data_IF_830771764771
#
_entry.id   IF_830771764771
#
_cell.length_a   1.000
_cell.length_b   1.000
_cell.length_c   1.000
_cell.angle_alpha   90.00
_cell.angle_beta   90.00
_cell.angle_gamma   90.00
#
_symmetry.space_group_name_H-M   'P 1'
#
loop_
_entity.id
_entity.type
_entity.pdbx_description
1 polymer ?
#
# COMPACT_ATOMS: atom_id res chain seq x y z
N UNK A 1 9.89 -22.63 -38.18
CA UNK A 1 10.43 -22.14 -36.84
C UNK A 1 9.52 -21.26 -36.65
N UNK A 2 8.13 -20.96 -36.28
CA UNK A 2 7.45 -19.67 -36.08
C UNK A 2 7.65 -19.17 -34.86
N UNK A 3 8.11 -17.44 -35.03
CA UNK A 3 7.91 -16.78 -33.52
C UNK A 3 6.55 -16.83 -33.01
N UNK A 4 5.45 -16.95 -31.83
CA UNK A 4 4.77 -16.49 -31.31
C UNK A 4 5.03 -15.23 -31.65
N UNK A 5 3.52 -14.04 -31.65
CA UNK A 5 3.50 -12.91 -31.69
C UNK A 5 3.58 -12.77 -30.29
N UNK A 6 4.24 -11.86 -29.51
CA UNK A 6 3.88 -11.35 -28.20
C UNK A 6 3.04 -10.55 -27.79
N UNK A 7 2.02 -11.01 -26.87
CA UNK A 7 0.92 -10.52 -26.09
C UNK A 7 1.22 -9.03 -25.92
N UNK A 8 0.22 -8.18 -25.79
CA UNK A 8 0.24 -7.02 -25.33
C UNK A 8 -0.10 -6.12 -24.62
N UNK A 9 -1.26 -7.66 -23.94
CA UNK A 9 -1.50 -7.68 -22.79
C UNK A 9 -0.36 -7.87 -21.35
N UNK A 10 0.83 -8.48 -21.49
CA UNK A 10 1.45 -8.07 -20.57
C UNK A 10 1.99 -6.66 -20.34
N UNK A 11 1.71 -6.39 -19.78
CA UNK A 11 2.05 -5.01 -18.83
C UNK A 11 2.93 -5.48 -17.89
N UNK A 12 4.08 -5.88 -17.42
CA UNK A 12 5.01 -6.34 -16.54
C UNK A 12 4.89 -4.84 -15.88
N UNK A 13 4.86 -5.13 -14.42
CA UNK A 13 4.87 -4.11 -13.67
C UNK A 13 6.47 -4.62 -13.17
N UNK A 14 7.23 -3.79 -13.83
CA UNK A 14 8.50 -3.69 -13.63
C UNK A 14 9.09 -2.63 -12.98
N UNK A 15 9.24 -2.66 -11.07
CA UNK A 15 9.94 -1.89 -10.90
C UNK A 15 11.05 -1.55 -11.18
N UNK A 16 11.13 -0.24 -11.49
CA UNK A 16 12.07 0.37 -12.51
C UNK A 16 12.36 1.21 -12.04
N UNK A 17 13.14 1.85 -10.43
CA UNK A 17 13.69 2.83 -10.81
C UNK A 17 14.81 2.67 -9.53
N UNK A 18 16.39 3.16 -10.21
CA UNK A 18 17.12 2.60 -9.12
C UNK A 18 17.56 3.16 -7.84
N UNK A 19 17.87 1.94 -7.04
CA UNK A 19 18.71 2.95 -6.05
C UNK A 19 18.42 3.05 -4.26
N UNK A 20 17.10 3.22 -4.38
CA UNK A 20 16.40 3.57 -3.01
C UNK A 20 15.66 2.22 -2.50
N UNK A 21 15.75 1.64 -1.18
CA UNK A 21 14.95 0.77 -0.68
C UNK A 21 13.41 1.87 -0.69
N UNK A 22 12.53 0.91 -1.30
CA UNK A 22 11.38 1.31 -1.16
C UNK A 22 10.43 1.46 0.39
N UNK A 23 10.16 2.88 0.38
CA UNK A 23 9.82 2.48 1.93
C UNK A 23 8.44 2.32 1.57
N UNK A 24 7.83 1.38 2.80
CA UNK A 24 6.57 0.48 3.13
C UNK A 24 6.21 1.20 4.32
N UNK A 25 4.82 1.85 4.46
CA UNK A 25 3.98 1.96 5.56
C UNK A 25 2.80 1.03 5.31
N UNK A 26 2.83 0.24 6.40
CA UNK A 26 1.81 -0.87 7.01
C UNK A 26 0.86 -0.36 7.93
N UNK A 27 -0.62 -0.50 7.65
CA UNK A 27 -1.56 -0.38 8.49
C UNK A 27 -2.21 -1.94 8.90
N UNK A 28 -1.98 -2.71 9.71
CA UNK A 28 -3.07 -4.37 10.39
C UNK A 28 -3.84 -3.39 11.06
N UNK A 29 -4.72 -4.32 11.21
CA UNK A 29 -6.10 -4.01 12.31
C UNK A 29 -6.81 -5.49 11.83
N UNK A 30 -7.43 -5.48 12.52
CA UNK A 30 -8.90 -6.71 12.67
C UNK A 30 -9.37 -6.97 11.76
N UNK A 31 -9.70 -6.32 11.07
CA UNK A 31 -10.18 -5.97 9.46
C UNK A 31 -9.52 -6.06 8.61
N UNK A 32 -8.21 -5.79 8.74
CA UNK A 32 -7.81 -6.12 7.40
C UNK A 32 -6.24 -5.34 7.28
N UNK A 33 -5.31 -5.55 6.29
CA UNK A 33 -3.74 -4.98 6.52
C UNK A 33 -3.88 -4.47 4.80
N UNK A 34 -3.47 -3.30 4.74
CA UNK A 34 -3.00 -2.42 3.59
C UNK A 34 -1.63 -1.75 3.82
N UNK A 35 -0.78 -2.01 2.67
CA UNK A 35 0.86 -1.42 2.84
C UNK A 35 0.98 -0.66 1.60
N UNK A 36 1.08 0.37 1.68
CA UNK A 36 1.89 1.95 0.38
C UNK A 36 3.30 1.48 0.51
N UNK A 37 4.12 1.34 -0.61
CA UNK A 37 5.24 1.20 -1.18
C UNK A 37 5.40 3.00 -2.16
N UNK A 38 6.53 3.38 -1.64
CA UNK A 38 6.89 4.75 -1.93
C UNK A 38 6.73 4.62 -3.60
N UNK A 39 7.14 3.65 -4.41
CA UNK A 39 7.00 3.10 -5.57
C UNK A 39 6.14 3.46 -6.17
N UNK A 40 4.83 3.26 -5.16
CA UNK A 40 3.36 3.87 -5.97
C UNK A 40 2.22 2.39 -5.90
N UNK A 41 3.03 1.23 -5.92
CA UNK A 41 2.78 0.07 -5.56
C UNK A 41 1.75 -0.29 -3.99
N UNK A 42 0.76 -0.83 -4.43
CA UNK A 42 -0.31 -1.03 -2.66
C UNK A 42 -0.62 -2.44 -2.56
N UNK A 43 -0.71 -3.16 -1.52
CA UNK A 43 -1.43 -4.67 -1.16
C UNK A 43 -2.65 -3.78 -0.44
N UNK A 44 -3.44 -4.72 -0.30
CA UNK A 44 -4.97 -4.60 0.54
C UNK A 44 -4.76 -6.44 0.91
N UNK A 45 -5.12 -6.70 1.93
CA UNK A 45 -5.77 -7.95 2.17
C UNK A 45 -7.06 -7.82 3.47
N UNK A 46 -8.02 -8.98 3.12
CA UNK A 46 -9.01 -8.79 4.33
C UNK A 46 -8.46 -9.84 4.92
N UNK A 47 -8.60 -9.71 6.34
CA UNK A 47 -8.28 -10.41 7.26
C UNK A 47 -9.36 -11.83 7.87
N UNK A 48 -10.46 -10.82 8.05
CA UNK A 48 -11.50 -11.44 8.17
C UNK A 48 -11.89 -12.93 7.16
N UNK A 49 -11.61 -12.69 6.08
CA UNK A 49 -12.03 -13.73 4.77
C UNK A 49 -10.84 -14.42 4.26
N UNK A 50 -9.56 -13.75 4.63
CA UNK A 50 -8.10 -14.59 4.36
C UNK A 50 -7.70 -13.79 5.30
N UNK A 51 -6.87 -15.00 5.93
CA UNK A 51 -6.18 -14.04 7.55
C UNK A 51 -4.44 -15.04 7.48
N UNK A 52 -4.49 -15.58 5.88
CA UNK A 52 -3.19 -16.24 5.05
C UNK A 52 -2.46 -15.38 4.47
N UNK A 53 -3.57 -14.28 3.92
CA UNK A 53 -2.96 -12.95 2.65
C UNK A 53 -2.80 -13.58 1.78
N UNK A 54 -3.78 -14.72 1.06
CA UNK A 54 -3.27 -15.11 -0.11
C UNK A 54 -3.58 -14.47 -1.30
N UNK A 55 -4.99 -13.45 -0.83
CA UNK A 55 -5.71 -12.77 -1.92
C UNK A 55 -5.84 -10.80 -2.14
N UNK A 56 -4.57 -10.51 -2.55
CA UNK A 56 -4.19 -9.05 -2.70
C UNK A 56 -5.45 -8.86 -3.54
N UNK A 57 -6.02 -8.02 -2.59
CA UNK A 57 -7.24 -6.95 -3.26
C UNK A 57 -7.29 -5.43 -3.98
N UNK A 58 -5.90 -4.92 -4.27
CA UNK A 58 -5.60 -3.33 -3.84
C UNK A 58 -6.10 -3.11 -5.62
N UNK A 59 -5.61 -4.10 -6.25
CA UNK A 59 -6.11 -3.87 -8.04
C UNK A 59 -7.42 -4.62 -8.45
N UNK A 60 -8.42 -4.96 -7.37
CA UNK A 60 -9.51 -5.33 -7.93
C UNK A 60 -11.09 -5.04 -7.42
N UNK A 61 -11.73 -4.82 -7.96
CA UNK A 61 -13.79 -4.04 -7.81
C UNK A 61 -13.78 -4.53 -6.47
N UNK A 62 -13.53 -6.00 -6.06
CA UNK A 62 -14.19 -6.10 -4.60
C UNK A 62 -13.18 -5.61 -3.54
N UNK A 63 -12.26 -5.00 -3.79
CA UNK A 63 -11.34 -4.46 -2.70
C UNK A 63 -11.61 -2.73 -2.64
N UNK A 64 -12.11 -2.37 -3.91
CA UNK A 64 -12.26 -0.85 -3.63
C UNK A 64 -12.93 -0.50 -2.12
N UNK A 65 -13.99 -1.02 -1.47
CA UNK A 65 -13.86 -0.50 -0.33
C UNK A 65 -12.57 -0.59 0.71
N UNK A 66 -12.62 -1.52 0.62
CA UNK A 66 -11.70 -1.96 2.10
C UNK A 66 -10.12 -1.35 1.42
N UNK A 67 -9.79 -0.49 0.53
CA UNK A 67 -8.93 -0.47 0.30
C UNK A 67 -8.85 1.15 0.43
N UNK A 68 -9.95 1.88 0.06
CA UNK A 68 -10.13 3.73 0.61
C UNK A 68 -10.31 3.40 2.02
N UNK A 69 -10.67 2.74 2.57
CA UNK A 69 -11.07 2.93 3.83
C UNK A 69 -9.89 2.64 4.70
N UNK A 70 -8.98 1.41 4.32
CA UNK A 70 -7.76 1.44 5.05
C UNK A 70 -6.74 2.01 4.51
N UNK A 71 -6.91 2.76 3.82
CA UNK A 71 -5.73 3.98 3.26
C UNK A 71 -6.08 5.34 4.45
N UNK A 72 -7.79 5.57 3.89
CA UNK A 72 -8.22 6.77 4.77
C UNK A 72 -7.73 6.30 6.54
N UNK A 73 -7.65 5.36 6.79
CA UNK A 73 -6.89 5.15 8.33
C UNK A 73 -5.53 5.35 8.75
N UNK A 74 -4.95 4.68 7.48
CA UNK A 74 -3.28 4.66 7.88
C UNK A 74 -2.77 6.46 7.21
N UNK A 75 -3.46 7.30 6.58
CA UNK A 75 -3.22 8.88 6.66
C UNK A 75 -3.44 9.40 8.22
N UNK A 76 -4.81 8.78 8.83
CA UNK A 76 -4.81 9.18 9.90
C UNK A 76 -3.93 8.78 10.87
N UNK A 77 -3.35 7.52 10.96
CA UNK A 77 -2.63 7.12 11.68
C UNK A 77 -1.22 7.87 11.52
N UNK A 78 -0.64 8.08 10.74
CA UNK A 78 0.17 8.91 10.07
C UNK A 78 0.48 10.43 10.46
N UNK A 79 -0.58 10.78 10.48
CA UNK A 79 -0.86 12.21 11.23
C UNK A 79 -1.18 12.14 12.35
N UNK A 80 -1.64 11.44 13.27
CA UNK A 80 -1.24 11.31 14.40
C UNK A 80 -0.26 11.06 15.29
N UNK A 81 0.54 10.18 14.58
CA UNK A 81 2.03 10.01 14.95
C UNK A 81 3.01 11.70 14.39
N UNK A 82 2.91 12.13 13.28
CA UNK A 82 3.77 13.20 13.10
C UNK A 82 3.50 14.41 14.61
N UNK A 83 1.97 14.33 14.54
CA UNK A 83 1.82 15.37 15.70
C UNK A 83 2.19 14.85 17.18
N UNK A 84 2.36 13.65 17.35
CA UNK A 84 2.95 13.48 18.91
C UNK A 84 4.89 13.30 18.65
N UNK A 85 4.95 13.22 17.43
CA UNK A 85 6.51 13.65 17.06
C UNK A 85 7.17 14.85 17.17
N UNK A 86 6.29 15.67 16.82
CA UNK A 86 6.38 17.27 16.62
C UNK A 86 6.90 17.59 17.71
N UNK A 87 7.99 18.32 18.60
CA UNK A 87 8.52 18.36 19.90
C UNK A 87 7.88 19.67 20.45
N UNK A 88 6.82 19.68 21.50
CA UNK A 88 6.18 20.99 21.90
C UNK A 88 7.28 21.41 22.53
N UNK A 89 7.70 22.67 22.07
CA UNK A 89 8.29 23.11 22.22
C UNK A 89 10.07 24.16 21.22
N UNK A 90 9.46 25.03 19.75
CA UNK A 90 10.26 25.72 19.84
C UNK A 90 9.03 26.84 19.30
N UNK A 91 8.35 27.67 20.60
CA UNK A 91 7.90 28.63 20.48
C UNK A 91 9.01 29.84 20.34
N UNK A 92 9.21 30.32 19.51
CA UNK A 92 10.53 31.45 19.48
C UNK A 92 10.09 32.36 20.41
N UNK A 93 11.07 32.51 21.38
CA UNK A 93 11.99 33.27 22.14
C UNK A 93 12.87 34.07 21.55
#
# INVERSE_FOLDING_TARGET
MSADPVDPSRREHACSSAGVPAKARTLITEEGRVTRYSTGEVEVFDLAEDPLEMKNLAGRPEGRERREHLSDRLAHAMLEYSDLARPRGASAA
#
